data_IF_601473572280
#
_entry.id   IF_601473572280
#
_cell.length_a   1.000
_cell.length_b   1.000
_cell.length_c   1.000
_cell.angle_alpha   90.00
_cell.angle_beta   90.00
_cell.angle_gamma   90.00
#
_symmetry.space_group_name_H-M   'P 1'
#
loop_
_entity.id
_entity.type
_entity.pdbx_description
1 polymer ?
#
# COMPACT_ATOMS: atom_id res chain seq x y z
N UNK A 1 -3.71 -17.32 4.45
CA UNK A 1 -4.15 -15.98 4.55
C UNK A 1 -4.44 -15.52 6.11
N UNK A 2 -5.46 -16.35 6.88
CA UNK A 2 -5.79 -16.48 8.04
C UNK A 2 -4.60 -16.59 9.29
N UNK A 3 -3.74 -17.63 9.15
CA UNK A 3 -2.81 -18.15 10.09
C UNK A 3 -1.90 -16.93 9.77
N UNK A 4 -1.31 -16.50 9.01
CA UNK A 4 -0.42 -15.20 8.55
C UNK A 4 -1.03 -14.23 9.03
N UNK A 5 -2.51 -13.39 9.24
CA UNK A 5 -3.00 -12.32 9.57
C UNK A 5 -2.87 -12.54 10.80
N UNK A 6 -3.36 -13.40 11.69
CA UNK A 6 -3.10 -13.66 13.30
C UNK A 6 -1.55 -13.04 13.74
N UNK A 7 -0.76 -14.29 12.85
CA UNK A 7 0.61 -13.76 13.27
C UNK A 7 1.22 -12.37 12.96
N UNK A 8 1.05 -11.78 11.81
CA UNK A 8 0.99 -10.46 11.43
C UNK A 8 0.67 -9.73 12.84
N UNK A 9 -0.85 -9.34 13.30
CA UNK A 9 -1.31 -9.16 14.74
C UNK A 9 -0.93 -8.90 15.83
N UNK A 10 0.30 -9.75 16.21
CA UNK A 10 1.16 -10.36 17.43
C UNK A 10 2.31 -9.67 17.23
N UNK A 11 2.81 -9.14 15.58
CA UNK A 11 4.11 -8.42 15.87
C UNK A 11 3.64 -7.03 16.40
N UNK A 12 5.08 -6.50 17.42
CA UNK A 12 5.31 -5.14 17.73
C UNK A 12 5.29 -4.02 16.51
N UNK A 13 4.53 -3.31 17.04
CA UNK A 13 5.20 -1.55 15.85
C UNK A 13 6.43 -1.58 15.81
N UNK A 14 6.87 -1.23 14.75
CA UNK A 14 8.13 -1.01 14.76
C UNK A 14 7.92 0.76 15.20
N UNK A 15 9.74 1.13 15.27
CA UNK A 15 9.58 2.56 15.93
C UNK A 15 8.99 4.13 15.30
N UNK A 16 8.81 3.17 13.87
CA UNK A 16 8.62 4.26 12.65
C UNK A 16 7.37 4.32 12.61
N UNK A 17 6.81 3.28 12.96
CA UNK A 17 4.93 2.38 12.60
C UNK A 17 4.57 3.53 14.30
N UNK A 18 4.80 3.24 15.42
CA UNK A 18 4.52 4.23 16.64
C UNK A 18 4.64 6.03 16.12
N UNK A 19 5.65 6.43 15.62
CA UNK A 19 5.98 7.68 15.15
C UNK A 19 4.65 7.98 14.86
N UNK A 20 4.65 7.58 13.33
CA UNK A 20 3.40 7.94 12.25
C UNK A 20 1.81 7.56 12.91
N UNK A 21 1.96 6.26 14.05
CA UNK A 21 0.26 6.50 14.24
C UNK A 21 0.25 7.50 15.14
N UNK A 22 0.80 7.97 16.27
CA UNK A 22 1.62 9.21 17.12
C UNK A 22 0.90 10.77 16.18
N UNK A 23 1.38 10.79 15.09
CA UNK A 23 1.02 11.47 13.97
C UNK A 23 -0.29 11.35 13.06
N UNK A 24 -0.98 9.91 12.89
CA UNK A 24 -2.31 10.24 12.21
C UNK A 24 -3.37 10.32 13.50
N UNK A 25 -3.17 9.91 14.59
CA UNK A 25 -3.92 10.38 16.13
C UNK A 25 -3.76 12.34 16.56
N UNK A 26 -2.52 12.49 16.39
CA UNK A 26 -2.66 14.00 16.28
C UNK A 26 -3.75 14.37 15.19
N UNK A 27 -3.47 13.93 13.75
CA UNK A 27 -4.43 14.78 13.20
C UNK A 27 -5.42 14.65 13.07
N UNK A 28 -5.85 13.72 13.79
CA UNK A 28 -7.92 13.15 14.59
C UNK A 28 -8.08 14.21 15.13
N UNK A 29 -6.91 14.63 16.51
CA UNK A 29 -7.45 16.01 17.47
C UNK A 29 -7.58 17.31 16.43
N UNK A 30 -7.28 16.96 15.70
CA UNK A 30 -7.06 18.81 14.87
C UNK A 30 -5.83 19.51 14.68
N UNK A 31 -4.76 18.75 14.88
CA UNK A 31 -3.45 19.18 14.63
C UNK A 31 -2.97 19.40 13.15
N UNK A 32 -2.11 20.38 12.67
CA UNK A 32 -2.02 20.80 11.27
C UNK A 32 -0.46 20.24 11.31
N UNK A 33 -0.40 19.27 10.05
CA UNK A 33 1.13 19.08 10.04
C UNK A 33 2.35 20.13 9.48
N UNK A 34 3.07 20.09 9.90
CA UNK A 34 4.17 21.20 9.72
C UNK A 34 4.20 22.29 10.54
N UNK A 35 3.03 22.35 11.06
CA UNK A 35 2.52 23.78 12.26
C UNK A 35 3.16 23.30 13.53
N UNK A 36 1.84 21.88 14.08
CA UNK A 36 2.14 21.75 15.39
C UNK A 36 3.15 20.60 15.78
N UNK A 37 2.98 19.67 14.30
CA UNK A 37 4.11 18.44 14.28
C UNK A 37 4.49 18.29 12.94
N UNK A 38 6.26 17.92 12.89
CA UNK A 38 7.22 17.36 11.94
C UNK A 38 7.53 15.94 11.87
N UNK A 39 7.55 15.77 10.44
CA UNK A 39 8.07 14.64 9.90
C UNK A 39 9.17 14.97 8.39
N UNK A 40 9.83 14.32 8.19
CA UNK A 40 10.38 14.58 7.00
C UNK A 40 9.64 13.21 5.90
N UNK A 41 9.08 12.43 6.07
CA UNK A 41 7.90 11.94 5.47
C UNK A 41 7.08 12.39 5.01
N UNK A 42 6.56 12.75 3.52
CA UNK A 42 5.11 13.03 3.61
C UNK A 42 3.96 12.46 3.98
N UNK A 43 2.71 13.54 3.78
CA UNK A 43 1.16 13.58 4.40
C UNK A 43 0.45 12.22 4.53
N UNK A 44 1.02 11.24 3.19
CA UNK A 44 0.32 9.86 2.66
C UNK A 44 0.28 9.24 4.49
N UNK A 45 1.63 9.02 4.67
CA UNK A 45 2.05 8.01 5.63
C UNK A 45 0.66 8.65 7.10
N UNK A 46 1.54 9.77 7.33
CA UNK A 46 0.18 9.92 8.69
C UNK A 46 -1.18 9.65 8.29
N UNK A 47 -1.99 10.46 7.03
CA UNK A 47 -3.43 10.13 7.16
C UNK A 47 -3.83 8.75 6.69
N UNK A 48 -2.81 7.48 6.36
CA UNK A 48 -2.94 6.21 6.33
C UNK A 48 -3.39 5.74 7.69
N UNK A 49 -2.58 5.87 8.74
CA UNK A 49 -2.42 6.33 10.49
C UNK A 49 -3.68 6.89 11.03
N UNK A 50 -3.86 7.53 10.59
CA UNK A 50 -5.29 8.58 11.07
C UNK A 50 -6.65 7.97 10.43
N UNK A 51 -6.67 7.21 9.44
CA UNK A 51 -7.70 6.48 8.47
C UNK A 51 -7.46 4.92 9.76
N UNK A 52 -6.27 4.18 10.07
CA UNK A 52 -6.55 3.39 10.44
C UNK A 52 -6.91 3.36 11.98
N UNK A 53 -7.00 4.46 12.63
CA UNK A 53 -7.27 4.74 14.37
C UNK A 53 -8.09 5.10 14.10
N UNK A 54 -9.07 5.86 13.01
CA UNK A 54 -10.70 6.09 12.85
C UNK A 54 -10.87 4.37 12.81
N UNK A 55 -10.84 3.43 12.06
CA UNK A 55 -11.19 2.20 11.47
C UNK A 55 -11.64 1.18 12.80
N UNK A 56 -10.54 1.18 13.40
CA UNK A 56 -9.99 0.36 14.26
C UNK A 56 -9.59 0.24 15.90
N UNK A 57 -9.62 2.16 15.95
CA UNK A 57 -9.32 2.57 17.11
C UNK A 57 -8.33 2.65 17.86
N UNK A 58 -7.67 3.65 18.67
CA UNK A 58 -6.61 3.58 19.27
C UNK A 58 -5.68 2.33 19.97
N UNK A 59 -5.34 1.71 19.76
CA UNK A 59 -4.73 0.23 20.07
C UNK A 59 -3.25 0.00 19.26
N UNK A 60 -2.47 -0.87 19.37
CA UNK A 60 -1.45 -1.47 18.77
C UNK A 60 -1.42 -2.11 17.37
N UNK A 61 -2.98 -2.81 17.46
CA UNK A 61 -3.04 -3.45 16.37
C UNK A 61 -3.85 -2.66 15.13
N UNK A 62 -4.01 -1.49 15.37
CA UNK A 62 -4.94 -1.01 14.15
C UNK A 62 -4.44 -0.69 12.99
N UNK A 63 -3.01 -0.19 12.92
CA UNK A 63 -1.84 -0.03 11.90
C UNK A 63 -2.00 -1.46 11.35
N UNK A 64 -1.81 -2.46 11.91
CA UNK A 64 -1.30 -4.58 11.44
C UNK A 64 -2.58 -4.62 10.55
N UNK A 65 -4.05 -4.13 11.19
CA UNK A 65 -5.15 -4.77 10.63
C UNK A 65 -5.19 -4.01 9.43
N UNK A 66 -5.23 -3.15 9.68
CA UNK A 66 -5.33 -2.10 7.89
C UNK A 66 -4.39 -2.27 7.07
N UNK A 67 -3.05 -2.22 7.30
CA UNK A 67 -1.83 -2.44 6.60
C UNK A 67 -2.30 -4.37 5.39
N UNK A 68 -2.73 -5.07 6.71
CA UNK A 68 -3.06 -6.41 6.08
C UNK A 68 -4.21 -6.68 5.29
N UNK A 69 -4.91 -5.51 5.14
CA UNK A 69 -6.30 -5.81 4.48
C UNK A 69 -5.73 -4.80 3.18
N UNK A 70 -5.03 -3.45 3.03
CA UNK A 70 -4.46 -3.16 1.87
C UNK A 70 -3.90 -4.04 1.06
N UNK A 71 -2.77 -4.88 2.22
CA UNK A 71 -1.82 -5.99 1.68
C UNK A 71 -2.64 -6.99 0.52
N UNK A 72 -3.72 -7.38 1.21
CA UNK A 72 -4.64 -8.32 0.99
C UNK A 72 -5.36 -8.27 -0.55
N UNK A 73 -5.81 -7.10 -0.23
CA UNK A 73 -6.28 -6.58 -1.40
C UNK A 73 -5.41 -6.23 -2.80
N UNK A 74 -3.90 -5.86 -2.66
CA UNK A 74 -2.79 -5.55 -3.26
C UNK A 74 -2.12 -6.90 -3.88
N UNK A 75 -2.64 -8.36 -2.68
CA UNK A 75 -2.00 -9.29 -3.42
C UNK A 75 -3.11 -10.13 -4.58
N UNK A 76 -4.00 -9.67 -4.62
CA UNK A 76 -5.69 -10.03 -5.58
C UNK A 76 -5.18 -9.58 -7.05
N UNK A 77 -4.88 -8.23 -7.12
CA UNK A 77 -3.98 -7.75 -7.47
C UNK A 77 -2.96 -7.92 -8.55
N UNK A 78 -1.76 -8.45 -7.22
CA UNK A 78 -0.53 -9.08 -8.59
C UNK A 78 -1.05 -10.27 -8.85
N UNK A 79 -1.82 -11.18 -8.22
CA UNK A 79 -1.83 -12.48 -8.55
C UNK A 79 -2.15 -12.46 -10.03
N UNK A 80 -3.56 -11.45 -10.22
CA UNK A 80 -4.23 -11.33 -11.54
C UNK A 80 -2.93 -11.18 -12.66
N UNK A 81 -2.31 -10.31 -12.39
CA UNK A 81 -1.04 -9.90 -13.01
C UNK A 81 -0.18 -10.76 -13.14
N UNK A 82 0.18 -11.25 -12.03
CA UNK A 82 1.03 -12.76 -12.23
C UNK A 82 0.34 -14.18 -13.06
N UNK A 83 -1.15 -14.41 -13.23
CA UNK A 83 -1.71 -15.05 -13.91
C UNK A 83 -1.65 -14.61 -15.02
N UNK A 84 -1.72 -13.32 -15.53
CA UNK A 84 -1.91 -13.10 -17.00
C UNK A 84 -0.44 -13.15 -17.71
N UNK A 85 0.76 -12.84 -16.51
CA UNK A 85 2.12 -13.18 -17.48
C UNK A 85 2.76 -14.22 -17.56
N UNK A 86 1.62 -15.23 -16.59
CA UNK A 86 2.66 -16.56 -16.56
C UNK A 86 1.57 -18.14 -16.25
N UNK A 87 0.21 -17.72 -16.55
CA UNK A 87 -0.37 -18.43 -16.55
C UNK A 87 -1.23 -18.31 -15.38
N UNK A 88 -2.34 -19.75 -14.95
CA UNK A 88 -2.98 -19.92 -14.08
C UNK A 88 -2.52 -19.89 -12.78
N UNK A 89 -1.23 -21.32 -12.77
CA UNK A 89 -0.60 -21.57 -11.60
C UNK A 89 0.31 -20.80 -11.15
N UNK A 90 0.60 -19.35 -11.78
CA UNK A 90 1.38 -18.46 -11.20
C UNK A 90 0.70 -17.42 -10.16
N UNK A 91 -0.47 -17.28 -10.69
CA UNK A 91 -1.63 -16.17 -10.02
C UNK A 91 -2.19 -17.29 -8.40
N UNK A 92 -2.06 -18.36 -8.60
CA UNK A 92 -2.40 -19.52 -7.52
C UNK A 92 -1.08 -19.54 -6.67
N UNK A 93 0.02 -19.77 -7.49
CA UNK A 93 1.14 -19.66 -6.26
C UNK A 93 1.41 -18.40 -5.72
N UNK A 94 1.13 -17.38 -6.45
CA UNK A 94 1.20 -15.94 -5.47
C UNK A 94 0.27 -15.52 -4.20
N UNK A 95 -0.66 -16.29 -4.55
CA UNK A 95 -1.96 -15.89 -3.33
C UNK A 95 -0.85 -17.09 -2.45
N UNK A 96 -0.52 -18.13 -2.59
CA UNK A 96 0.00 -19.05 -1.39
C UNK A 96 1.14 -18.23 -0.56
N UNK A 97 2.35 -17.69 -1.28
CA UNK A 97 3.75 -17.32 -0.96
C UNK A 97 3.48 -16.25 -0.36
N UNK A 98 2.85 -14.75 -0.86
CA UNK A 98 2.96 -13.69 -0.75
C UNK A 98 2.41 -13.30 0.83
N UNK A 99 1.78 -13.88 1.62
CA UNK A 99 1.11 -13.82 3.34
C UNK A 99 2.39 -14.16 3.75
N UNK A 100 3.14 -15.38 3.89
CA UNK A 100 4.16 -16.23 3.84
C UNK A 100 5.84 -14.77 3.90
N UNK A 101 5.69 -14.62 2.98
CA UNK A 101 7.04 -13.41 2.63
C UNK A 101 6.79 -12.18 3.08
N UNK A 102 5.12 -11.79 3.02
CA UNK A 102 5.33 -10.58 3.78
C UNK A 102 5.14 -10.69 5.73
N UNK A 103 4.82 -11.36 5.89
CA UNK A 103 4.91 -11.78 7.34
C UNK A 103 6.14 -12.46 7.79
N UNK A 104 6.84 -12.69 7.34
CA UNK A 104 8.48 -13.19 7.37
C UNK A 104 9.41 -12.08 6.89
N UNK A 105 8.83 -11.00 6.31
CA UNK A 105 9.54 -9.95 6.49
C UNK A 105 9.78 -9.44 7.98
N UNK A 106 8.77 -9.63 8.87
CA UNK A 106 8.92 -9.28 10.40
C UNK A 106 8.69 -8.20 10.51
N UNK A 107 8.44 -7.71 12.06
CA UNK A 107 8.17 -6.17 12.58
C UNK A 107 9.18 -4.68 11.23
N UNK A 108 10.03 -5.36 11.09
CA UNK A 108 10.85 -3.94 10.90
C UNK A 108 10.37 -3.85 9.19
N UNK A 109 10.05 -4.38 8.53
CA UNK A 109 9.62 -4.25 6.93
C UNK A 109 8.41 -4.32 6.52
N UNK A 110 7.47 -5.66 7.42
CA UNK A 110 5.95 -5.15 7.36
C UNK A 110 5.29 -4.25 7.72
N UNK A 111 4.08 -3.86 7.11
CA UNK A 111 3.96 -2.42 7.51
C UNK A 111 4.53 -1.28 7.21
N UNK A 112 5.45 -1.00 7.02
CA UNK A 112 6.33 0.09 6.54
C UNK A 112 5.82 0.96 5.42
N UNK A 113 6.20 2.23 5.95
CA UNK A 113 5.42 2.89 4.48
C UNK A 113 5.90 2.76 3.03
N UNK A 114 7.46 2.14 2.48
CA UNK A 114 7.87 1.84 1.53
C UNK A 114 6.87 0.63 0.94
N UNK A 115 6.54 -0.26 1.59
CA UNK A 115 5.33 -1.71 1.78
C UNK A 115 4.31 -1.17 0.99
N UNK A 116 3.75 0.22 2.12
CA UNK A 116 2.14 0.37 2.02
C UNK A 116 2.54 0.91 0.09
N UNK A 117 3.41 2.34 0.22
CA UNK A 117 3.33 2.34 -1.18
C UNK A 117 3.21 1.37 -2.46
N UNK A 118 4.41 0.44 -2.15
CA UNK A 118 4.17 -0.78 -2.91
C UNK A 118 3.14 -1.70 -3.45
N UNK A 119 2.00 -1.25 -2.04
CA UNK A 119 0.80 -1.94 -2.68
C UNK A 119 -0.05 -1.39 -3.32
N UNK A 120 -0.15 0.28 -3.28
CA UNK A 120 -0.49 1.32 -4.59
C UNK A 120 0.15 1.04 -5.64
N UNK A 121 1.29 0.97 -6.07
CA UNK A 121 1.69 0.20 -7.12
C UNK A 121 1.53 -0.59 -7.84
N UNK A 122 1.19 -1.99 -6.96
CA UNK A 122 0.72 -3.01 -7.36
C UNK A 122 -0.72 -3.09 -8.08
N UNK A 123 -1.34 -2.04 -7.34
CA UNK A 123 -2.84 -1.84 -8.02
C UNK A 123 -3.08 -0.74 -9.08
N UNK A 124 -1.93 0.40 -8.83
CA UNK A 124 -1.70 0.78 -10.03
C UNK A 124 -1.13 0.58 -11.23
N UNK A 125 -0.30 -0.90 -11.39
CA UNK A 125 0.31 -1.45 -12.59
C UNK A 125 -1.20 -2.32 -13.00
N UNK A 126 -2.11 -2.58 -12.41
CA UNK A 126 -2.81 -3.54 -12.34
C UNK A 126 -4.10 -2.97 -13.66
N UNK A 127 -4.39 -1.28 -13.06
CA UNK A 127 -5.38 -0.44 -13.49
C UNK A 127 -4.80 -0.01 -14.68
N UNK A 128 -3.70 0.20 -15.17
CA UNK A 128 -2.95 0.72 -16.31
C UNK A 128 -2.45 -0.33 -17.52
N UNK A 129 -2.24 -1.77 -16.65
CA UNK A 129 -2.52 -3.12 -17.89
C UNK A 129 -4.01 -2.99 -18.30
N UNK A 130 -5.25 -3.26 -17.96
CA UNK A 130 -6.18 -2.99 -17.82
C UNK A 130 -6.73 -1.74 -19.19
N UNK A 131 -6.12 -0.55 -18.65
CA UNK A 131 -6.37 0.34 -19.61
C UNK A 131 -5.83 0.21 -20.90
N UNK A 132 -4.76 -0.76 -21.14
CA UNK A 132 -4.19 -0.93 -22.32
C UNK A 132 -5.01 -1.70 -22.65
N UNK A 133 -5.83 -2.75 -22.18
CA UNK A 133 -6.96 -3.47 -22.76
C UNK A 133 -8.16 -3.26 -23.29
N UNK A 134 -8.56 -2.33 -22.76
CA UNK A 134 -10.13 -1.96 -22.35
C UNK A 134 -9.76 -0.46 -22.38
N UNK A 135 -11.26 0.20 -23.36
CA UNK A 135 -11.29 1.68 -23.55
C UNK A 135 -12.26 2.23 -22.57
N UNK A 136 -11.80 3.05 -21.88
CA UNK A 136 -12.69 4.16 -20.92
C UNK A 136 -11.30 4.77 -20.01
N UNK A 137 -11.69 6.10 -19.42
CA UNK A 137 -11.30 7.10 -18.81
C UNK A 137 -10.87 6.83 -17.72
N UNK A 138 -11.77 6.04 -16.90
CA UNK A 138 -11.63 5.01 -15.61
C UNK A 138 -10.80 4.83 -15.06
N UNK A 139 -10.46 3.39 -16.15
CA UNK A 139 -8.91 2.68 -15.75
C UNK A 139 -7.65 3.93 -15.74
N UNK A 140 -7.57 4.44 -16.41
CA UNK A 140 -5.75 5.17 -16.48
C UNK A 140 -6.27 6.47 -15.43
N UNK A 141 -7.48 6.75 -15.06
CA UNK A 141 -7.94 7.90 -14.12
C UNK A 141 -7.65 6.97 -12.87
N UNK A 142 -8.19 5.85 -12.30
CA UNK A 142 -7.72 4.98 -10.99
C UNK A 142 -5.64 4.60 -10.97
N UNK A 143 -5.25 4.35 -12.24
CA UNK A 143 -4.11 4.09 -12.54
C UNK A 143 -3.08 5.38 -11.45
N UNK A 144 -3.37 6.80 -12.18
CA UNK A 144 -2.81 7.62 -12.29
C UNK A 144 -3.37 8.03 -10.58
N UNK A 145 -4.35 7.88 -10.04
CA UNK A 145 -5.05 7.86 -8.75
C UNK A 145 -4.16 7.06 -7.46
N UNK A 146 -4.04 5.89 -7.81
CA UNK A 146 -2.90 5.03 -7.04
C UNK A 146 -1.83 5.46 -7.22
N UNK A 147 -0.74 5.69 -8.37
CA UNK A 147 0.34 6.08 -8.42
C UNK A 147 0.58 7.66 -7.66
N UNK A 148 -0.32 8.40 -7.22
CA UNK A 148 -0.51 9.71 -6.67
C UNK A 148 -0.70 9.38 -5.04
N UNK A 149 -1.67 8.39 -4.73
CA UNK A 149 -1.13 8.06 -3.22
C UNK A 149 -0.35 7.13 -3.02
N UNK A 150 0.41 6.66 -3.98
CA UNK A 150 1.99 5.76 -3.48
C UNK A 150 2.66 6.68 -3.16
N UNK A 151 2.47 8.36 -3.86
CA UNK A 151 3.80 9.36 -3.86
C UNK A 151 3.69 9.79 -2.55
N UNK A 152 2.50 10.27 -2.22
CA UNK A 152 1.89 10.68 -1.06
C UNK A 152 2.85 9.95 0.61
N UNK A 153 3.06 8.42 -0.12
CA UNK A 153 3.59 7.83 0.73
C UNK A 153 5.16 7.66 1.02
N UNK A 154 5.65 7.89 -0.63
CA UNK A 154 6.98 7.29 -0.77
C UNK A 154 7.37 8.81 -2.62
N UNK A 155 8.00 9.61 -1.84
CA UNK A 155 7.88 10.75 -3.40
C UNK A 155 8.82 9.67 -4.23
N UNK A 156 9.83 9.18 -4.17
CA UNK A 156 10.79 8.70 -4.69
C UNK A 156 10.16 7.64 -5.84
N UNK A 157 9.10 7.14 -5.43
CA UNK A 157 7.68 6.07 -6.90
C UNK A 157 7.10 6.98 -7.71
N UNK A 158 7.59 8.33 -7.81
CA UNK A 158 7.06 9.04 -8.85
C UNK A 158 8.33 9.07 -10.42
N UNK A 159 9.40 8.24 -9.90
CA UNK A 159 10.46 7.97 -11.18
C UNK A 159 9.79 6.87 -11.88
N UNK A 160 9.07 6.11 -11.74
CA UNK A 160 8.14 5.36 -12.96
C UNK A 160 6.63 5.99 -13.42
N UNK A 161 6.58 7.17 -13.18
CA UNK A 161 5.32 7.93 -14.36
C UNK A 161 5.99 8.19 -15.58
N UNK A 162 7.03 8.92 -15.42
CA UNK A 162 7.67 9.18 -17.12
C UNK A 162 7.89 7.84 -17.98
N UNK A 163 7.90 6.20 -16.94
CA UNK A 163 7.93 4.89 -18.05
C UNK A 163 6.78 4.45 -17.95
N UNK A 164 5.80 4.74 -16.94
CA UNK A 164 4.39 4.53 -17.78
C UNK A 164 4.06 5.26 -18.76
N UNK A 165 3.98 6.42 -19.27
CA UNK A 165 3.46 7.25 -20.23
C UNK A 165 4.51 7.15 -20.96
N UNK A 166 5.55 6.72 -21.17
CA UNK A 166 6.44 6.41 -22.61
C UNK A 166 5.37 4.85 -23.14
N UNK A 167 5.37 3.94 -21.98
CA UNK A 167 4.38 2.97 -22.39
C UNK A 167 3.14 3.26 -23.11
N UNK A 168 2.89 4.31 -22.31
CA UNK A 168 1.42 5.06 -23.21
C UNK A 168 1.12 5.04 -24.64
N UNK A 169 2.44 5.81 -24.97
CA UNK A 169 2.81 6.43 -26.30
C UNK A 169 3.15 5.75 -27.39
N UNK A 170 3.51 3.80 -26.92
CA UNK A 170 4.14 2.89 -27.67
C UNK A 170 3.00 1.98 -27.91
N UNK A 171 1.65 2.21 -27.49
CA UNK A 171 0.94 1.48 -27.64
C UNK A 171 -0.32 1.94 -28.22
#
# INVERSE_FOLDING_TARGET
>A
WLVAGLLYLTLPPSPDQFMHAYMGWRLLEGDIPYRDFFDTNWPGVWALHALAIALFGVNLWSWHAFDFLLFGISALFLADLARLAAGPNAGRSSLILLPVIYVGAGYWLAGQHDMTAGQFLVAALWFHVRACQRSGVGWPLAAGTLIGAAMLNKPTVGILLPLLLLQMLWL
#
